data_IF_686058325260
#
_entry.id   IF_686058325260
#
_cell.length_a   1.000
_cell.length_b   1.000
_cell.length_c   1.000
_cell.angle_alpha   90.00
_cell.angle_beta   90.00
_cell.angle_gamma   90.00
#
_symmetry.space_group_name_H-M   'P 1'
#
loop_
_entity.id
_entity.type
_entity.pdbx_description
1 polymer ?
#
# COMPACT_ATOMS: atom_id res chain seq x y z
N UNK A 1 -4.83 0.56 8.50
CA UNK A 1 -4.37 -0.98 7.96
C UNK A 1 -4.02 -0.34 6.79
N UNK A 2 -2.95 -1.50 6.28
CA UNK A 2 -1.84 -1.38 5.05
C UNK A 2 -2.58 -1.82 4.03
N UNK A 3 -2.17 -1.69 2.62
CA UNK A 3 -2.48 -2.92 1.87
C UNK A 3 -1.06 -2.85 0.69
N UNK A 4 -0.95 -4.18 0.13
CA UNK A 4 0.63 -4.47 -0.80
C UNK A 4 -0.26 -4.96 -1.97
N UNK A 5 0.32 -5.21 -3.16
CA UNK A 5 0.71 -5.74 -4.61
C UNK A 5 2.16 -6.05 -4.14
N UNK A 6 1.80 -8.22 -4.12
CA UNK A 6 2.72 -9.02 -4.51
C UNK A 6 2.75 -8.54 -6.44
N UNK A 7 3.96 -9.07 -6.72
CA UNK A 7 4.34 -9.45 -7.76
C UNK A 7 3.62 -9.95 -9.18
N UNK A 8 2.91 -11.20 -8.48
CA UNK A 8 1.99 -12.07 -8.84
C UNK A 8 0.58 -11.09 -9.18
N UNK A 9 0.60 -10.07 -8.54
CA UNK A 9 -0.71 -9.30 -8.88
C UNK A 9 -1.92 -9.29 -8.01
N UNK A 10 -1.38 -10.56 -6.68
CA UNK A 10 -2.34 -10.58 -5.62
C UNK A 10 -2.35 -9.65 -4.58
N UNK A 11 -3.58 -9.21 -4.10
CA UNK A 11 -3.59 -8.20 -3.54
C UNK A 11 -3.21 -8.66 -2.00
N UNK A 12 -2.46 -7.80 -0.96
CA UNK A 12 -2.41 -8.63 0.31
C UNK A 12 -2.63 -7.16 1.48
N UNK A 13 -3.07 -7.51 2.99
CA UNK A 13 -4.14 -6.16 3.65
C UNK A 13 -3.51 -6.55 5.46
N UNK A 14 -3.17 -5.80 5.93
CA UNK A 14 -2.77 -5.88 7.26
C UNK A 14 -3.42 -4.89 8.10
N UNK A 15 -3.52 -4.77 9.37
CA UNK A 15 -3.89 -3.92 10.61
C UNK A 15 -5.25 -4.12 10.89
N UNK A 16 -5.88 -2.98 10.98
CA UNK A 16 -7.22 -2.74 11.53
C UNK A 16 -8.24 -2.69 10.76
N UNK A 17 -9.47 -3.55 11.31
CA UNK A 17 -10.44 -4.66 10.42
C UNK A 17 -11.62 -4.32 10.92
N UNK A 18 -12.18 -3.22 12.08
CA UNK A 18 -13.74 -3.51 12.76
C UNK A 18 -14.45 -3.31 11.37
N UNK A 19 -14.38 -2.66 10.50
CA UNK A 19 -15.64 -2.65 9.74
C UNK A 19 -15.42 -3.62 8.40
N UNK A 20 -14.55 -4.99 8.54
CA UNK A 20 -14.30 -5.57 7.29
C UNK A 20 -13.55 -4.83 6.28
N UNK A 21 -12.53 -3.80 6.12
CA UNK A 21 -11.82 -2.78 5.67
C UNK A 21 -10.69 -3.96 4.96
N UNK A 22 -10.25 -4.78 5.70
CA UNK A 22 -9.18 -5.60 4.70
C UNK A 22 -9.29 -6.31 3.91
N UNK A 23 -10.99 -6.56 3.95
CA UNK A 23 -12.08 -7.66 3.26
C UNK A 23 -11.59 -9.36 2.84
N UNK A 24 -11.09 -9.61 4.08
CA UNK A 24 -11.04 -11.45 4.19
C UNK A 24 -12.05 -12.09 4.60
N UNK A 25 -12.97 -11.43 4.49
CA UNK A 25 -14.33 -12.52 5.35
C UNK A 25 -14.20 -12.08 6.65
N UNK A 26 -13.62 -11.61 7.59
CA UNK A 26 -13.59 -11.55 9.08
C UNK A 26 -13.67 -9.75 9.89
N UNK A 27 -14.07 -9.74 10.92
CA UNK A 27 -13.53 -8.04 11.36
C UNK A 27 -12.63 -8.01 12.70
N UNK A 28 -11.48 -9.22 12.24
CA UNK A 28 -10.14 -9.22 13.21
C UNK A 28 -8.95 -8.80 12.35
N UNK A 29 -8.65 -7.82 13.54
CA UNK A 29 -7.34 -7.08 13.11
C UNK A 29 -6.08 -8.21 12.68
N UNK A 30 -5.46 -7.50 11.61
CA UNK A 30 -3.98 -8.56 11.24
C UNK A 30 -2.80 -8.18 11.64
N UNK A 31 -2.20 -8.72 12.11
CA UNK A 31 -0.80 -8.25 12.19
C UNK A 31 0.49 -8.62 11.31
N UNK A 32 -0.04 -9.73 10.33
CA UNK A 32 0.54 -10.18 9.24
C UNK A 32 0.07 -9.66 7.90
N UNK A 33 0.25 -9.51 6.98
CA UNK A 33 -0.21 -9.48 5.86
C UNK A 33 -0.82 -11.19 5.17
N UNK A 34 -2.06 -10.56 5.30
CA UNK A 34 -2.94 -11.75 4.69
C UNK A 34 -3.75 -11.23 3.33
N UNK A 35 -3.71 -12.35 2.54
CA UNK A 35 -4.14 -12.22 1.12
C UNK A 35 -5.50 -12.46 0.86
N UNK A 36 -6.01 -11.25 -0.02
CA UNK A 36 -7.51 -11.16 -0.19
C UNK A 36 -7.55 -11.59 -2.08
N UNK A 37 -8.54 -12.75 -1.57
CA UNK A 37 -9.14 -13.56 -2.58
C UNK A 37 -7.88 -14.06 -3.39
N UNK A 38 -8.15 -14.47 -4.52
CA UNK A 38 -7.03 -14.92 -5.35
C UNK A 38 -7.15 -14.39 -6.69
N UNK A 39 -8.21 -13.07 -7.01
CA UNK A 39 -8.19 -12.39 -8.17
C UNK A 39 -6.72 -12.01 -8.25
N UNK A 40 -6.37 -10.97 -9.44
CA UNK A 40 -5.63 -10.08 -9.50
C UNK A 40 -6.49 -8.86 -10.08
N UNK A 41 -5.43 -7.99 -9.32
CA UNK A 41 -6.02 -6.46 -9.13
C UNK A 41 -5.11 -5.51 -9.58
N UNK A 42 -5.21 -4.59 -10.42
CA UNK A 42 -4.60 -3.46 -11.24
C UNK A 42 -4.32 -2.21 -10.16
N UNK A 43 -5.20 -1.68 -9.37
CA UNK A 43 -5.02 -0.89 -8.17
C UNK A 43 -5.89 -1.30 -7.10
N UNK A 44 -5.31 -0.04 -5.89
CA UNK A 44 -6.02 -0.28 -4.53
C UNK A 44 -5.92 1.11 -4.06
N UNK A 45 -7.05 1.88 -4.07
CA UNK A 45 -7.00 2.65 -2.70
C UNK A 45 -7.69 2.65 -1.41
N UNK A 46 -7.18 2.65 0.06
CA UNK A 46 -7.28 2.59 1.24
C UNK A 46 -7.80 4.13 1.84
N UNK A 47 -8.91 4.27 2.60
CA UNK A 47 -9.00 5.30 3.53
C UNK A 47 -8.96 4.77 4.58
N UNK A 48 -9.44 5.59 6.09
CA UNK A 48 -9.65 5.04 7.28
C UNK A 48 -10.46 4.37 7.05
N UNK A 49 -11.51 3.74 7.13
CA UNK A 49 -12.29 2.77 7.04
C UNK A 49 -13.13 2.02 6.29
N UNK A 50 -12.31 2.56 4.36
CA UNK A 50 -12.83 1.35 3.76
C UNK A 50 -12.28 1.44 2.69
N UNK A 51 -12.13 -0.03 1.48
CA UNK A 51 -10.78 0.20 0.48
C UNK A 51 -12.00 -0.36 -0.69
N UNK A 52 -11.14 0.68 -1.85
CA UNK A 52 -11.65 0.12 -3.00
C UNK A 52 -10.95 -0.10 -3.99
N UNK A 53 -11.12 -1.29 -4.89
CA UNK A 53 -9.89 -1.55 -5.93
C UNK A 53 -10.27 -1.56 -7.51
N UNK A 54 -9.63 -1.72 -8.02
CA UNK A 54 -9.61 -2.47 -9.52
C UNK A 54 -8.97 -3.62 -9.98
N UNK A 55 -9.75 -4.43 -10.29
CA UNK A 55 -8.84 -5.64 -10.84
C UNK A 55 -8.72 -5.64 -12.91
N UNK A 56 -7.22 -6.22 -13.08
CA UNK A 56 -7.15 -6.27 -14.50
C UNK A 56 -8.23 -5.85 -15.49
N UNK A 57 -8.88 -6.61 -15.34
CA UNK A 57 -10.52 -6.28 -16.35
C UNK A 57 -11.32 -4.75 -16.39
N UNK A 58 -10.74 -3.86 -15.36
CA UNK A 58 -11.54 -2.67 -15.17
C UNK A 58 -12.64 -2.51 -14.49
N UNK A 59 -12.81 -3.70 -13.58
CA UNK A 59 -13.76 -3.55 -13.17
C UNK A 59 -13.97 -3.07 -11.81
N UNK A 60 -14.65 -2.05 -10.85
CA UNK A 60 -14.69 -1.61 -9.83
C UNK A 60 -15.51 -2.76 -8.63
N UNK A 61 -14.37 -2.32 -7.55
CA UNK A 61 -14.64 -3.13 -6.09
C UNK A 61 -14.67 -2.26 -5.22
N UNK A 62 -15.29 -2.55 -3.97
CA UNK A 62 -15.16 -2.16 -2.73
C UNK A 62 -15.44 -2.70 -1.31
N UNK A 63 -15.22 -2.64 -0.33
CA UNK A 63 -15.36 -3.35 1.23
C UNK A 63 -14.87 -2.48 1.99
N UNK A 64 -15.51 -2.67 3.30
CA UNK A 64 -15.07 -2.12 4.69
C UNK A 64 -16.32 -1.36 4.96
N UNK A 65 -16.35 -0.24 5.43
CA UNK A 65 -16.94 0.75 6.39
C UNK A 65 -18.20 1.59 5.21
N UNK A 66 -19.66 1.86 5.40
CA UNK A 66 -20.46 2.17 4.35
C UNK A 66 -21.61 2.61 5.12
N UNK A 67 -21.57 3.24 6.08
CA UNK A 67 -23.02 4.09 6.74
C UNK A 67 -23.06 5.44 5.95
N UNK A 68 -22.58 5.87 5.19
CA UNK A 68 -22.49 7.18 3.96
C UNK A 68 -22.24 6.85 3.07
N UNK A 69 -22.86 5.51 2.25
CA UNK A 69 -22.97 4.95 0.95
C UNK A 69 -21.51 4.87 0.46
N UNK A 70 -19.91 5.05 0.81
CA UNK A 70 -18.72 5.63 -0.05
C UNK A 70 -18.33 3.94 -0.81
N UNK A 71 -18.75 2.67 0.22
CA UNK A 71 -18.68 1.92 -1.45
C UNK A 71 -19.38 1.93 -2.45
N UNK A 72 -20.14 2.71 -3.15
CA UNK A 72 -20.84 2.99 -3.99
C UNK A 72 -21.69 1.70 -4.74
N UNK A 73 -22.43 0.99 -3.36
CA UNK A 73 -23.21 -0.16 -3.86
C UNK A 73 -24.65 0.08 -3.92
N UNK A 74 -25.28 0.74 -3.69
CA UNK A 74 -26.43 1.31 -3.26
C UNK A 74 -27.59 1.06 -2.07
N UNK A 75 -25.79 1.11 -1.14
CA UNK A 75 -26.82 0.47 0.51
C UNK A 75 -25.70 0.88 1.58
N UNK A 76 -26.43 1.18 2.73
CA UNK A 76 -25.47 1.75 3.94
C UNK A 76 -24.95 0.44 4.94
N UNK A 77 -24.79 -0.82 4.29
CA UNK A 77 -24.42 -1.74 4.58
C UNK A 77 -23.02 -2.06 4.57
N UNK A 78 -21.82 -2.07 5.81
CA UNK A 78 -20.55 -2.67 5.93
C UNK A 78 -20.21 -4.16 4.94
N UNK A 79 -19.46 -4.23 4.23
CA UNK A 79 -19.27 -5.32 3.52
C UNK A 79 -17.67 -5.98 3.62
N UNK A 80 -17.18 -6.68 4.40
CA UNK A 80 -16.11 -7.56 5.10
C UNK A 80 -15.57 -8.48 3.84
N UNK A 81 -16.35 -8.50 2.39
CA UNK A 81 -15.64 -8.99 1.69
C UNK A 81 -15.59 -8.25 0.05
N UNK A 82 -14.35 -8.22 -0.67
CA UNK A 82 -14.75 -7.14 -1.94
C UNK A 82 -15.81 -7.89 -2.80
N UNK A 83 -17.11 -6.42 -3.01
CA UNK A 83 -18.20 -6.40 -3.54
C UNK A 83 -17.78 -5.54 -5.02
N UNK A 84 -18.26 -6.02 -6.08
CA UNK A 84 -18.27 -5.18 -6.95
C UNK A 84 -19.01 -4.19 -7.44
N UNK A 85 -18.94 -3.28 -7.85
CA UNK A 85 -19.66 -1.64 -7.91
C UNK A 85 -20.00 -1.61 -9.22
N UNK A 86 -21.43 -1.57 -9.70
CA UNK A 86 -21.98 -1.46 -11.15
C UNK A 86 -21.30 -2.96 -11.44
N UNK A 87 -21.40 -2.56 -13.01
CA UNK A 87 -21.02 -3.40 -14.52
C UNK A 87 -20.11 -2.54 -15.06
N UNK A 88 -19.93 -1.35 -15.16
CA UNK A 88 -18.40 -0.99 -15.66
C UNK A 88 -17.00 -1.61 -15.83
N UNK A 89 -16.30 -1.65 -16.96
CA UNK A 89 -15.27 -2.41 -16.84
C UNK A 89 -14.09 -1.30 -17.25
N UNK A 90 -14.10 0.09 -17.09
CA UNK A 90 -13.47 1.01 -18.01
C UNK A 90 -12.88 2.13 -16.65
N UNK A 91 -12.55 1.67 -15.37
CA UNK A 91 -11.72 2.02 -14.35
C UNK A 91 -10.89 2.11 -14.51
N UNK A 92 -10.39 3.65 -14.32
CA UNK A 92 -8.92 3.73 -14.26
C UNK A 92 -7.67 4.46 -13.32
N UNK A 93 -8.23 5.10 -12.55
CA UNK A 93 -7.79 5.71 -11.13
C UNK A 93 -9.38 5.65 -10.01
N UNK A 94 -8.70 5.08 -8.68
CA UNK A 94 -9.45 5.64 -7.73
C UNK A 94 -8.26 6.22 -6.31
N UNK A 95 -9.36 7.11 -5.96
CA UNK A 95 -8.70 7.79 -4.63
C UNK A 95 -9.52 7.93 -3.34
N UNK A 96 -9.23 7.24 -2.10
CA UNK A 96 -10.75 7.27 -1.10
C UNK A 96 -9.99 8.11 0.09
N UNK A 97 -11.17 8.69 0.44
CA UNK A 97 -11.12 9.70 1.40
C UNK A 97 -11.52 8.97 2.68
N UNK A 98 -12.12 9.63 3.82
CA UNK A 98 -12.88 9.06 5.13
C UNK A 98 -14.05 8.72 4.92
N UNK A 99 -14.81 9.45 4.07
CA UNK A 99 -16.45 9.00 4.10
C UNK A 99 -16.67 9.31 2.63
N UNK A 100 -16.10 9.50 1.32
CA UNK A 100 -16.38 9.49 0.21
C UNK A 100 -15.03 8.53 -0.81
N UNK A 101 -15.50 8.82 -1.75
CA UNK A 101 -14.42 7.98 -3.07
C UNK A 101 -14.28 8.89 -3.99
N UNK A 102 -13.73 8.94 -4.69
CA UNK A 102 -13.24 9.28 -6.41
C UNK A 102 -13.02 8.27 -7.16
N UNK A 103 -13.34 8.32 -8.31
CA UNK A 103 -12.38 7.66 -9.23
C UNK A 103 -12.53 8.28 -11.16
N UNK A 104 -11.49 7.82 -11.30
CA UNK A 104 -11.48 8.13 -12.98
C UNK A 104 -11.35 7.02 -14.00
N UNK A 105 -12.21 7.34 -15.06
CA UNK A 105 -12.56 6.30 -15.83
C UNK A 105 -11.75 6.21 -17.10
N UNK A 106 -11.06 5.35 -17.94
CA UNK A 106 -10.46 5.57 -19.23
C UNK A 106 -10.70 6.55 -20.15
N UNK A 107 -11.33 7.09 -20.28
CA UNK A 107 -12.41 8.26 -20.91
C UNK A 107 -12.03 9.45 -20.35
N UNK A 108 -11.79 9.57 -19.39
CA UNK A 108 -10.84 10.77 -18.59
C UNK A 108 -12.30 11.51 -17.41
N UNK A 109 -13.34 10.85 -17.14
CA UNK A 109 -14.47 11.37 -17.02
C UNK A 109 -14.03 10.91 -15.12
N UNK A 110 -14.34 11.96 -14.50
CA UNK A 110 -14.66 12.07 -13.13
C UNK A 110 -15.87 11.48 -12.46
N UNK A 111 -15.97 10.83 -11.42
CA UNK A 111 -17.03 10.18 -10.62
C UNK A 111 -16.57 10.42 -9.32
N UNK A 112 -17.40 10.64 -8.21
CA UNK A 112 -17.75 10.45 -6.99
C UNK A 112 -18.81 9.69 -6.50
N UNK A 113 -18.60 9.30 -4.80
CA UNK A 113 -20.20 9.00 -4.30
C UNK A 113 -19.42 9.11 -2.72
N UNK A 114 -20.14 8.69 -1.85
CA UNK A 114 -20.42 8.68 -0.21
C UNK A 114 -20.60 9.61 0.33
N UNK A 115 -20.40 10.32 1.49
CA UNK A 115 -20.68 11.60 1.95
C UNK A 115 -20.68 12.79 1.75
N UNK A 116 -21.41 14.33 1.41
CA UNK A 116 -21.32 15.38 0.87
C UNK A 116 -21.43 16.64 1.62
N UNK A 117 -21.11 16.14 2.70
CA UNK A 117 -22.02 17.17 3.64
C UNK A 117 -20.99 19.12 3.26
N UNK A 118 -19.50 18.64 3.17
CA UNK A 118 -18.33 19.83 2.99
C UNK A 118 -18.94 20.01 1.10
N UNK A 119 -19.70 19.10 0.21
CA UNK A 119 -19.52 19.82 -1.07
C UNK A 119 -18.33 18.45 -1.66
N UNK A 120 -17.35 17.53 -0.68
CA UNK A 120 -16.92 17.01 -1.49
C UNK A 120 -17.25 15.58 -2.91
N UNK A 121 -17.84 15.50 -3.35
CA UNK A 121 -18.21 15.23 -4.41
C UNK A 121 -18.12 16.01 -5.44
N UNK A 122 -18.20 17.30 -5.39
CA UNK A 122 -17.97 18.22 -6.38
C UNK A 122 -19.30 18.52 -7.37
N UNK A 123 -20.22 17.87 -6.80
CA UNK A 123 -21.67 17.88 -7.34
C UNK A 123 -22.35 19.17 -8.05
N UNK A 124 -21.83 20.30 -7.38
CA UNK A 124 -22.33 21.48 -7.09
C UNK A 124 -23.65 21.74 -5.99
N UNK A 125 -24.01 20.50 -5.63
CA UNK A 125 -24.64 20.50 -4.06
C UNK A 125 -24.11 19.45 -2.80
N UNK A 126 -24.72 19.62 -1.77
CA UNK A 126 -24.57 19.04 -0.80
C UNK A 126 -25.30 17.33 -0.18
N UNK A 127 -25.65 17.06 -1.27
CA UNK A 127 -26.39 15.35 -1.48
C UNK A 127 -25.38 14.29 -1.72
N UNK A 128 -25.54 13.74 -0.48
CA UNK A 128 -24.65 12.15 -0.63
C UNK A 128 -25.06 11.41 -1.84
N UNK A 129 -24.18 10.55 -2.45
CA UNK A 129 -24.71 9.66 -3.04
C UNK A 129 -24.42 7.57 -2.69
N UNK A 130 -24.75 6.85 -2.54
CA UNK A 130 -24.73 5.52 -2.40
C UNK A 130 -24.17 5.26 -3.82
N UNK A 131 -23.99 5.69 -5.06
CA UNK A 131 -23.81 5.47 -6.43
C UNK A 131 -22.70 6.22 -7.01
N UNK A 132 -21.75 5.78 -7.58
CA UNK A 132 -20.86 6.30 -8.30
C UNK A 132 -21.71 7.36 -9.34
N UNK A 133 -21.81 8.71 -9.41
CA UNK A 133 -22.14 9.86 -10.34
C UNK A 133 -20.80 10.58 -10.76
N UNK A 134 -21.28 10.86 -11.93
CA UNK A 134 -20.62 11.78 -12.63
C UNK A 134 -19.64 13.14 -12.19
N UNK A 135 -18.78 13.49 -12.14
CA UNK A 135 -18.91 15.13 -11.77
C UNK A 135 -18.53 15.94 -12.79
N UNK A 136 -19.34 17.03 -12.98
CA UNK A 136 -19.29 17.99 -14.33
C UNK A 136 -19.41 17.13 -15.62
N UNK A 137 -18.98 17.77 -16.48
CA UNK A 137 -18.54 17.04 -18.07
C UNK A 137 -17.23 17.04 -18.68
N UNK A 138 -16.39 17.27 -17.80
CA UNK A 138 -15.42 17.48 -18.46
C UNK A 138 -14.43 16.08 -18.32
N UNK A 139 -13.76 16.04 -19.24
CA UNK A 139 -13.32 14.22 -19.93
C UNK A 139 -11.90 14.32 -19.66
N UNK A 140 -11.22 15.44 -19.17
CA UNK A 140 -9.70 15.52 -19.05
C UNK A 140 -9.07 15.35 -17.60
N UNK A 141 -9.77 14.76 -17.03
CA UNK A 141 -9.22 14.51 -15.59
C UNK A 141 -7.92 13.21 -15.35
N UNK A 142 -6.94 13.41 -14.66
CA UNK A 142 -5.94 12.62 -14.68
C UNK A 142 -5.35 12.23 -13.77
N UNK A 143 -5.13 13.08 -12.86
CA UNK A 143 -4.81 12.19 -11.38
C UNK A 143 -5.72 12.33 -10.08
N UNK A 144 -6.28 11.92 -9.38
CA UNK A 144 -6.91 12.58 -8.02
C UNK A 144 -6.06 11.92 -6.60
N UNK A 145 -6.15 12.93 -5.86
CA UNK A 145 -5.90 12.68 -4.33
C UNK A 145 -6.90 13.44 -3.16
N UNK A 146 -7.50 12.18 -2.48
CA UNK A 146 -8.62 12.83 -1.32
C UNK A 146 -8.07 12.77 0.06
N UNK A 147 -8.64 13.41 0.60
CA UNK A 147 -8.36 13.74 1.92
C UNK A 147 -8.90 13.15 2.97
N UNK A 148 -9.61 13.91 3.86
CA UNK A 148 -10.56 13.39 5.06
C UNK A 148 -11.90 14.13 4.10
N UNK A 149 -12.63 15.37 3.88
CA UNK A 149 -13.28 15.75 3.17
C UNK A 149 -12.99 16.75 2.16
N UNK A 150 -11.73 16.48 1.74
CA UNK A 150 -11.09 17.45 0.52
C UNK A 150 -10.86 16.86 -0.57
N UNK A 151 -10.43 17.05 -1.81
CA UNK A 151 -9.85 16.99 -2.98
C UNK A 151 -9.09 17.57 -3.84
N UNK A 152 -8.27 17.01 -4.32
CA UNK A 152 -7.23 17.71 -4.95
C UNK A 152 -7.16 16.80 -6.46
N UNK A 153 -7.31 17.53 -7.50
CA UNK A 153 -6.79 16.87 -8.81
C UNK A 153 -6.43 17.56 -9.92
N UNK A 154 -5.44 17.04 -11.05
CA UNK A 154 -4.52 17.05 -11.92
C UNK A 154 -5.20 17.21 -13.71
N UNK A 155 -5.61 17.97 -14.07
CA UNK A 155 -6.65 17.62 -15.89
C UNK A 155 -5.27 17.35 -16.20
N UNK A 156 -5.16 16.61 -17.54
CA UNK A 156 -4.26 16.24 -18.73
C UNK A 156 -3.04 17.57 -19.28
N UNK A 157 -3.93 18.89 -18.90
CA UNK A 157 -3.07 19.98 -19.25
C UNK A 157 -1.95 21.11 -17.97
N UNK A 158 -2.28 19.87 -16.88
CA UNK A 158 -1.05 20.17 -16.15
C UNK A 158 -1.93 21.22 -15.02
N UNK A 159 -3.04 21.69 -15.47
CA UNK A 159 -3.77 22.33 -14.37
C UNK A 159 -3.93 21.72 -13.13
N UNK A 160 -4.47 22.35 -11.76
CA UNK A 160 -4.64 21.71 -10.26
C UNK A 160 -5.88 21.90 -9.88
N UNK A 161 -6.41 21.26 -9.57
CA UNK A 161 -8.34 21.83 -9.30
C UNK A 161 -8.33 20.89 -7.74
N UNK A 162 -8.85 22.06 -6.95
CA UNK A 162 -9.22 21.31 -5.85
C UNK A 162 -11.02 21.59 -5.19
N UNK A 163 -11.74 20.42 -4.38
CA UNK A 163 -13.17 20.89 -3.86
C UNK A 163 -13.30 20.20 -2.59
N UNK A 164 -14.52 20.42 -1.58
CA UNK A 164 -14.63 20.18 -0.50
C UNK A 164 -14.66 21.03 0.44
N UNK A 165 -14.21 21.04 2.02
CA UNK A 165 -14.22 20.86 3.00
C UNK A 165 -12.80 22.10 2.75
N UNK A 166 -12.98 23.29 3.64
CA UNK A 166 -11.97 24.26 3.57
C UNK A 166 -11.45 24.76 4.83
N UNK A 167 -11.80 24.31 6.04
CA UNK A 167 -11.75 25.11 7.21
C UNK A 167 -10.79 25.42 7.89
N UNK A 168 -9.69 24.51 7.29
CA UNK A 168 -8.24 24.90 7.37
C UNK A 168 -7.62 25.61 6.30
N UNK A 169 -8.01 26.17 5.45
CA UNK A 169 -7.44 26.85 3.85
C UNK A 169 -6.65 25.48 3.24
N UNK A 170 -7.50 23.96 3.40
CA UNK A 170 -6.59 22.92 2.70
C UNK A 170 -6.99 22.89 1.05
N UNK A 171 -7.88 23.67 0.69
CA UNK A 171 -7.86 24.39 -0.93
C UNK A 171 -7.30 25.16 -1.39
N UNK A 172 -6.48 25.79 -0.68
CA UNK A 172 -5.45 26.86 -1.26
C UNK A 172 -5.83 27.96 -2.32
N UNK A 173 -7.43 28.15 -1.59
CA UNK A 173 -8.04 29.13 -2.45
C UNK A 173 -7.75 30.78 -1.84
N UNK A 174 -6.92 30.95 -1.07
CA UNK A 174 -6.36 31.89 -0.01
C UNK A 174 -7.71 32.48 1.19
N UNK A 175 -8.43 31.60 1.39
CA UNK A 175 -9.94 31.75 1.96
C UNK A 175 -9.92 30.01 3.21
N UNK A 176 -11.40 30.52 3.55
CA UNK A 176 -11.56 29.35 4.24
C UNK A 176 -13.06 28.69 4.01
N UNK A 177 -13.60 28.98 3.12
CA UNK A 177 -14.73 28.75 2.33
C UNK A 177 -14.73 27.58 1.22
N UNK A 178 -15.34 26.53 1.95
CA UNK A 178 -16.20 24.99 1.17
C UNK A 178 -16.22 25.33 -0.26
N UNK A 179 -16.31 24.74 -1.43
CA UNK A 179 -16.25 24.26 -2.60
C UNK A 179 -16.91 23.25 -3.09
N UNK A 180 -18.00 23.27 -3.09
CA UNK A 180 -18.77 22.51 -3.60
C UNK A 180 -18.75 21.99 -5.17
N UNK A 181 -18.27 22.88 -5.87
CA UNK A 181 -17.46 22.16 -7.32
C UNK A 181 -15.99 22.32 -7.51
N UNK A 182 -15.73 21.37 -8.22
CA UNK A 182 -14.32 21.25 -8.52
C UNK A 182 -13.45 23.12 -9.05
N UNK A 183 -12.85 23.11 -8.55
CA UNK A 183 -12.35 24.90 -8.81
C UNK A 183 -11.12 24.66 -8.97
N UNK A 184 -10.45 25.95 -10.04
CA UNK A 184 -9.03 25.76 -10.44
C UNK A 184 -8.67 26.57 -9.34
N UNK A 185 -6.73 26.19 -9.05
CA UNK A 185 -5.89 26.75 -8.24
C UNK A 185 -4.49 27.11 -9.10
N UNK A 186 -3.78 27.57 -8.14
CA UNK A 186 -2.38 27.65 -8.19
C UNK A 186 -1.88 28.75 -9.39
N UNK A 187 -2.92 29.81 -10.13
CA UNK A 187 -2.62 30.91 -10.72
C UNK A 187 -2.54 30.60 -12.15
N UNK A 188 -3.07 29.35 -12.81
CA UNK A 188 -3.08 29.21 -14.15
C UNK A 188 -1.49 28.45 -14.59
N UNK A 189 -1.28 27.85 -13.36
CA UNK A 189 0.31 27.62 -13.74
C UNK A 189 -0.14 25.58 -14.49
N UNK A 190 0.33 25.02 -15.05
CA UNK A 190 0.38 24.12 -15.81
C UNK A 190 1.38 23.03 -15.83
N UNK A 191 2.12 22.61 -15.08
CA UNK A 191 2.55 21.43 -14.87
C UNK A 191 3.08 21.39 -13.09
N UNK A 192 1.83 20.69 -12.47
CA UNK A 192 1.67 20.12 -11.88
C UNK A 192 1.70 18.70 -12.12
N UNK A 193 2.63 17.87 -11.10
CA UNK A 193 2.69 16.39 -11.76
C UNK A 193 2.46 15.41 -10.74
N UNK A 194 2.31 15.58 -9.08
CA UNK A 194 2.09 14.65 -8.23
C UNK A 194 1.36 15.92 -7.06
N UNK A 195 0.18 14.92 -6.40
CA UNK A 195 -0.50 15.39 -5.33
C UNK A 195 -0.30 14.78 -4.59
N UNK A 196 -1.10 14.95 -3.48
CA UNK A 196 -1.10 14.09 -2.30
C UNK A 196 -2.34 15.18 -1.16
N UNK A 197 -3.14 14.69 -0.73
CA UNK A 197 -3.83 14.94 0.42
C UNK A 197 -3.54 14.31 1.83
N UNK A 198 -3.64 14.93 2.77
CA UNK A 198 -3.46 14.40 4.16
C UNK A 198 -4.64 14.61 4.47
N UNK A 199 -4.58 14.44 6.17
CA UNK A 199 -6.49 14.51 6.59
C UNK A 199 -7.14 16.03 6.54
N UNK A 200 -6.33 17.08 6.53
CA UNK A 200 -6.30 18.55 6.71
C UNK A 200 -5.40 19.73 6.02
N UNK A 201 -4.76 18.76 5.19
CA UNK A 201 -3.51 19.01 4.59
C UNK A 201 -3.35 19.00 3.04
N UNK A 202 -2.45 19.93 2.34
CA UNK A 202 -2.70 19.52 0.77
C UNK A 202 -0.90 19.72 0.49
N UNK A 203 -0.73 18.48 -0.21
CA UNK A 203 0.85 18.43 -0.80
C UNK A 203 0.47 18.61 -2.25
N UNK A 204 1.86 18.95 -3.13
CA UNK A 204 1.53 18.97 -4.62
C UNK A 204 3.22 19.49 -5.02
N UNK A 205 3.92 18.47 -5.96
CA UNK A 205 4.82 18.75 -6.66
C UNK A 205 4.95 19.18 -7.98
N UNK A 206 5.91 20.71 -8.52
CA UNK A 206 6.11 21.03 -9.85
C UNK A 206 7.04 20.26 -10.81
N UNK A 207 6.23 20.22 -12.18
CA UNK A 207 7.64 20.04 -12.88
C UNK A 207 9.45 20.50 -12.44
N UNK A 208 9.25 21.80 -11.94
CA UNK A 208 10.60 22.07 -11.69
C UNK A 208 11.17 20.99 -10.66
N UNK A 209 10.62 20.26 -9.82
CA UNK A 209 11.14 19.79 -8.55
C UNK A 209 10.46 20.11 -7.20
N UNK A 210 9.94 20.98 -7.12
CA UNK A 210 9.69 22.09 -5.47
C UNK A 210 8.38 21.85 -5.58
N UNK A 211 8.73 21.22 -4.01
CA UNK A 211 7.27 21.29 -2.77
C UNK A 211 6.48 21.72 -2.63
N UNK A 212 4.93 21.74 -2.41
CA UNK A 212 4.46 22.80 -1.73
C UNK A 212 3.41 21.85 -1.38
N UNK A 213 3.02 22.94 0.05
CA UNK A 213 2.18 22.55 1.15
C UNK A 213 1.18 23.66 1.15
N UNK A 214 0.07 23.19 1.93
CA UNK A 214 -1.14 24.29 2.12
C UNK A 214 -2.35 23.51 3.02
N UNK A 215 -2.92 24.29 3.88
CA UNK A 215 -3.95 23.47 4.49
C UNK A 215 -3.75 23.65 6.35
N UNK A 216 -3.89 22.84 7.18
CA UNK A 216 -3.58 22.72 8.44
C UNK A 216 -1.94 22.68 8.84
N UNK A 217 -2.19 23.27 9.63
CA UNK A 217 -0.10 22.89 10.46
C UNK A 217 0.09 22.63 11.68
N UNK A 218 -0.92 22.42 12.35
CA UNK A 218 -0.49 22.82 14.13
C UNK A 218 0.66 21.62 14.82
N UNK A 219 0.77 20.54 13.64
CA UNK A 219 1.68 19.51 13.76
C UNK A 219 3.29 19.82 12.99
N UNK A 220 3.38 20.71 12.53
CA UNK A 220 4.31 21.50 11.58
C UNK A 220 4.24 20.20 10.02
N UNK A 221 3.11 19.67 9.88
CA UNK A 221 2.63 18.93 8.74
C UNK A 221 2.86 19.30 7.35
N UNK A 222 3.01 21.06 7.06
CA UNK A 222 3.45 21.60 6.06
C UNK A 222 5.08 21.68 5.35
N UNK A 223 5.98 21.17 6.60
CA UNK A 223 7.21 21.88 6.99
C UNK A 223 7.78 22.74 6.23
N UNK A 224 6.99 23.66 6.92
CA UNK A 224 7.32 25.64 6.79
C UNK A 224 8.09 25.89 7.52
N UNK A 225 8.52 25.39 8.86
CA UNK A 225 9.20 25.37 9.79
C UNK A 225 8.44 25.77 10.92
N UNK A 226 7.10 26.23 10.86
CA UNK A 226 6.56 26.58 11.91
C UNK A 226 5.17 25.88 12.21
N UNK A 227 4.11 26.07 12.74
CA UNK A 227 3.07 26.02 13.60
C UNK A 227 1.66 26.06 12.62
N UNK A 228 2.24 27.01 12.11
CA UNK A 228 0.69 28.20 11.56
C UNK A 228 0.00 27.31 10.36
N UNK A 229 -1.42 27.73 10.28
CA UNK A 229 -2.08 27.30 9.26
C UNK A 229 -1.61 28.10 7.58
N UNK A 230 -1.43 27.29 6.46
CA UNK A 230 -1.77 28.04 5.26
C UNK A 230 -2.46 28.19 4.11
N UNK A 231 -3.28 29.17 4.04
CA UNK A 231 -4.25 29.02 3.31
C UNK A 231 -4.10 29.24 1.63
N UNK A 232 -2.83 29.58 1.39
CA UNK A 232 -2.41 29.73 0.13
C UNK A 232 -1.26 28.81 -0.64
N UNK A 233 -1.31 28.44 -1.51
CA UNK A 233 -0.37 27.30 -2.18
C UNK A 233 1.18 27.72 -2.44
N UNK A 234 1.86 27.41 -1.29
CA UNK A 234 3.09 28.21 -0.99
C UNK A 234 4.41 27.03 -0.74
N UNK A 235 5.44 27.21 -1.94
CA UNK A 235 6.70 26.23 -1.80
C UNK A 235 7.45 26.40 -0.63
N UNK A 236 8.08 24.57 -0.39
CA UNK A 236 8.57 24.65 1.02
C UNK A 236 10.19 24.12 0.66
N UNK A 237 10.54 25.51 1.01
CA UNK A 237 12.37 25.37 1.00
C UNK A 237 12.56 25.76 -0.38
N UNK A 238 13.87 25.33 -0.86
CA UNK A 238 14.68 25.50 -2.29
C UNK A 238 14.48 24.40 -3.10
N UNK A 239 14.53 23.19 -2.05
CA UNK A 239 15.02 21.74 -3.07
C UNK A 239 14.07 21.61 -4.36
N UNK A 240 14.89 21.39 -5.41
CA UNK A 240 13.84 21.00 -7.06
C UNK A 240 14.47 19.44 -7.14
N UNK A 241 14.12 18.84 -6.23
CA UNK A 241 14.70 17.23 -6.68
C UNK A 241 13.57 16.30 -6.05
N UNK A 242 12.75 16.94 -5.62
CA UNK A 242 11.30 16.24 -4.79
C UNK A 242 10.62 15.22 -6.23
N UNK A 243 9.90 14.22 -5.84
CA UNK A 243 9.85 13.40 -7.23
C UNK A 243 8.50 12.67 -6.43
N UNK A 244 8.09 12.59 -5.56
CA UNK A 244 6.90 11.83 -4.69
C UNK A 244 6.76 12.55 -3.64
N UNK A 245 5.14 12.45 -3.01
CA UNK A 245 4.89 12.79 -1.30
C UNK A 245 3.69 12.21 -1.31
N UNK A 246 3.33 11.82 -0.20
CA UNK A 246 2.75 11.48 0.54
C UNK A 246 1.99 12.11 1.83
N UNK A 247 0.71 12.26 2.22
CA UNK A 247 -0.01 12.89 3.41
C UNK A 247 -0.51 12.02 4.36
N UNK A 248 -0.14 11.93 5.42
CA UNK A 248 -1.05 11.52 6.50
C UNK A 248 -1.90 12.31 7.43
N UNK A 249 -2.45 11.89 8.64
CA UNK A 249 -3.55 12.50 9.57
C UNK A 249 -2.71 14.08 9.13
N UNK A 250 -1.29 13.68 9.97
CA UNK A 250 -0.64 15.02 10.67
C UNK A 250 0.91 15.02 10.32
N UNK A 251 1.04 14.21 9.48
CA UNK A 251 2.51 14.20 8.94
C UNK A 251 2.60 13.59 7.37
N UNK A 252 3.89 14.13 6.97
CA UNK A 252 3.92 14.08 5.87
C UNK A 252 5.32 13.13 5.31
N UNK A 253 5.26 12.55 4.19
CA UNK A 253 6.49 12.15 3.73
C UNK A 253 6.83 11.71 2.09
N UNK A 254 8.14 12.52 1.86
CA UNK A 254 8.17 12.66 0.16
C UNK A 254 9.65 12.47 -0.34
N UNK A 255 9.94 11.96 -1.03
CA UNK A 255 10.65 11.54 -2.18
C UNK A 255 11.83 11.79 -2.66
N UNK A 256 13.03 12.18 -3.01
CA UNK A 256 13.90 12.98 -3.94
C UNK A 256 14.05 12.25 -4.73
N UNK A 257 14.44 12.58 -6.29
CA UNK A 257 15.34 11.51 -7.27
C UNK A 257 16.68 11.26 -6.84
N UNK A 258 17.28 10.85 -5.95
CA UNK A 258 18.27 10.23 -5.22
C UNK A 258 17.98 9.62 -4.72
N UNK A 259 16.94 8.78 -4.19
CA UNK A 259 16.06 7.67 -3.78
C UNK A 259 16.31 8.24 -1.77
N UNK A 260 16.35 9.50 -1.47
CA UNK A 260 16.49 9.79 -0.31
C UNK A 260 14.82 9.74 0.04
N UNK A 261 14.31 9.65 1.28
CA UNK A 261 13.31 9.88 1.72
C UNK A 261 13.03 10.91 2.93
N UNK A 262 12.14 11.19 3.20
CA UNK A 262 12.42 12.42 4.54
C UNK A 262 10.50 12.75 4.60
N UNK A 263 10.73 13.42 6.09
CA UNK A 263 9.05 13.17 6.49
C UNK A 263 9.12 14.68 7.70
N UNK A 264 8.18 15.05 8.04
CA UNK A 264 7.93 15.97 8.61
C UNK A 264 6.23 16.08 9.10
N UNK A 265 6.25 17.08 10.21
CA UNK A 265 4.96 16.85 10.83
C UNK A 265 5.03 16.23 12.16
N UNK A 266 3.88 15.47 12.65
CA UNK A 266 3.45 14.92 13.90
C UNK A 266 4.43 13.80 14.30
N UNK A 267 4.97 12.84 15.07
CA UNK A 267 6.07 11.86 15.64
C UNK A 267 5.31 11.31 16.63
N UNK A 268 4.48 11.68 17.49
CA UNK A 268 4.18 11.02 18.75
C UNK A 268 4.21 9.37 18.34
N UNK A 269 4.16 8.61 17.28
CA UNK A 269 4.12 7.62 17.43
C UNK A 269 5.23 6.70 16.58
N UNK A 270 6.24 7.86 16.31
CA UNK A 270 7.27 7.48 15.68
C UNK A 270 7.32 7.43 13.79
N UNK A 271 6.06 8.07 13.82
CA UNK A 271 5.52 8.19 12.38
C UNK A 271 6.54 8.99 11.54
N UNK A 272 7.64 9.60 11.89
CA UNK A 272 8.72 10.57 11.05
C UNK A 272 10.02 9.48 10.51
N UNK A 273 10.24 8.17 11.15
CA UNK A 273 11.11 6.94 11.13
C UNK A 273 12.33 7.31 11.30
N UNK A 274 12.37 8.65 11.95
CA UNK A 274 14.08 9.53 12.44
C UNK A 274 14.72 8.77 14.01
N UNK A 275 13.89 7.76 14.33
CA UNK A 275 14.11 7.28 15.69
C UNK A 275 14.03 8.25 16.66
N UNK A 276 12.79 9.18 16.47
CA UNK A 276 12.50 9.95 17.76
C UNK A 276 11.28 9.92 17.77
N UNK A 277 10.06 10.35 18.88
CA UNK A 277 8.86 10.74 19.10
C UNK A 277 8.80 12.30 19.10
N UNK A 278 9.78 12.95 18.64
CA UNK A 278 9.24 14.33 18.85
C UNK A 278 8.95 14.77 17.02
N UNK A 279 7.78 15.60 17.16
CA UNK A 279 7.50 16.21 16.04
C UNK A 279 8.28 17.08 15.53
N UNK A 280 8.30 17.35 14.05
CA UNK A 280 9.55 18.24 13.53
C UNK A 280 9.13 19.09 12.48
N UNK A 281 8.87 20.32 12.14
CA UNK A 281 8.37 21.36 11.31
C UNK A 281 9.08 21.64 10.41
N UNK A 282 10.54 20.72 9.88
CA UNK A 282 10.94 21.02 8.62
C UNK A 282 11.37 19.58 7.90
N UNK A 283 11.36 19.48 6.64
CA UNK A 283 11.65 18.02 6.49
C UNK A 283 12.89 17.84 6.65
N UNK A 284 12.82 16.37 7.50
CA UNK A 284 14.17 15.45 8.19
C UNK A 284 14.43 14.67 7.29
N UNK A 285 15.50 14.33 6.42
CA UNK A 285 16.19 13.11 6.00
C UNK A 285 15.62 11.46 7.01
N UNK A 286 15.38 10.26 6.83
CA UNK A 286 15.04 9.69 7.04
C UNK A 286 16.21 8.47 7.01
N UNK A 287 16.80 8.15 7.46
CA UNK A 287 18.45 7.82 7.85
C UNK A 287 19.25 8.35 6.76
N UNK A 288 20.01 7.25 6.19
CA UNK A 288 21.10 7.38 5.13
C UNK A 288 21.22 6.72 4.13
N UNK A 289 20.25 5.76 3.56
CA UNK A 289 20.01 5.06 2.58
C UNK A 289 18.99 5.70 1.61
N UNK A 290 19.51 5.43 0.13
CA UNK A 290 19.01 6.50 -0.97
C UNK A 290 19.00 5.07 -1.87
N UNK A 291 18.14 4.09 -1.43
CA UNK A 291 17.51 3.25 -2.40
C UNK A 291 15.97 3.42 -2.05
N UNK A 292 15.06 4.11 -1.87
CA UNK A 292 13.87 4.03 -1.52
C UNK A 292 13.35 4.89 -2.96
N UNK A 293 12.45 3.62 -3.27
CA UNK A 293 11.21 3.95 -4.37
C UNK A 293 10.09 4.60 -5.12
N UNK A 294 9.67 4.15 -3.77
CA UNK A 294 8.17 4.54 -3.19
C UNK A 294 7.81 4.47 -1.77
N UNK A 295 6.68 5.67 -1.66
CA UNK A 295 6.61 5.58 -0.05
C UNK A 295 5.12 6.29 0.11
N UNK A 296 4.55 5.60 0.85
CA UNK A 296 3.19 5.96 0.95
C UNK A 296 2.90 6.52 2.99
N UNK A 297 1.75 7.11 3.33
CA UNK A 297 1.42 7.70 4.65
C UNK A 297 0.34 6.92 5.19
N UNK A 298 -0.22 6.56 6.12
CA UNK A 298 -1.53 6.25 6.74
C UNK A 298 -1.48 7.35 7.83
N UNK A 299 -2.72 6.98 8.44
CA UNK A 299 -3.17 7.38 9.64
C UNK A 299 -1.95 8.28 10.32
N UNK A 300 -1.16 7.11 11.06
CA UNK A 300 -0.11 7.68 12.07
C UNK A 300 0.65 6.44 11.79
N UNK A 301 1.30 6.28 10.71
CA UNK A 301 2.18 5.27 10.11
C UNK A 301 2.60 5.58 9.08
N UNK A 302 3.64 5.36 8.45
CA UNK A 302 4.18 5.38 7.25
C UNK A 302 4.85 3.81 6.74
N UNK A 303 4.77 3.78 5.10
CA UNK A 303 5.75 2.53 4.79
C UNK A 303 6.47 3.17 3.83
N UNK A 304 7.72 2.47 2.92
CA UNK A 304 8.51 2.35 2.01
C UNK A 304 8.64 1.15 1.26
N UNK A 305 8.82 1.26 0.08
CA UNK A 305 9.43 0.02 -0.70
C UNK A 305 10.63 0.34 -1.44
N UNK A 306 12.09 -0.17 -0.75
CA UNK A 306 13.35 -0.24 -1.66
C UNK A 306 13.21 -0.53 -3.32
N UNK A 307 14.13 -0.42 -3.85
CA UNK A 307 14.47 -1.06 -5.08
C UNK A 307 14.85 -2.57 -5.29
N UNK A 308 14.96 -2.97 -4.23
CA UNK A 308 15.18 -4.89 -3.89
C UNK A 308 13.28 -5.57 -3.50
N UNK A 309 12.85 -4.77 -3.75
CA UNK A 309 11.26 -5.01 -3.43
C UNK A 309 10.92 -5.28 -2.69
N UNK A 310 12.01 -5.09 -1.38
CA UNK A 310 11.44 -5.03 0.51
C UNK A 310 11.17 -3.87 0.66
N UNK A 311 10.05 -4.38 1.45
CA UNK A 311 8.54 -3.00 2.05
C UNK A 311 9.44 -2.97 3.55
N UNK A 312 8.67 -1.97 4.02
CA UNK A 312 9.30 -1.15 5.19
C UNK A 312 8.34 -0.17 6.00
N UNK A 313 7.99 -0.03 6.90
CA UNK A 313 7.02 0.26 8.22
C UNK A 313 7.52 0.97 9.10
N UNK A 314 7.24 2.82 9.62
CA UNK A 314 7.37 2.95 11.20
C UNK A 314 6.03 3.54 11.19
N UNK A 315 5.86 4.13 12.62
CA UNK A 315 4.94 4.58 13.44
C UNK A 315 4.27 4.00 13.99
N UNK A 316 3.06 4.01 14.08
CA UNK A 316 2.18 3.32 15.35
C UNK A 316 1.99 1.87 14.34
N UNK A 317 2.05 1.01 15.48
CA UNK A 317 2.03 -0.39 15.15
C UNK A 317 0.07 -1.27 15.80
N UNK A 318 -0.20 -0.41 16.71
CA UNK A 318 -1.77 -0.42 17.04
C UNK A 318 -2.65 -1.29 16.14
N UNK A 319 -3.27 -2.51 16.11
CA UNK A 319 -3.86 -3.81 15.76
C UNK A 319 -3.61 -3.96 14.36
N UNK A 320 -1.47 -3.91 14.26
CA UNK A 320 -1.00 -5.04 13.74
C UNK A 320 -0.85 -3.91 12.59
N UNK A 321 -0.85 -2.36 12.14
CA UNK A 321 -0.81 -1.91 11.43
C UNK A 321 0.40 -1.65 10.21
N UNK A 322 1.64 -1.73 10.69
CA UNK A 322 2.91 -2.85 10.49
C UNK A 322 3.23 -3.50 9.79
N UNK A 323 2.60 -4.92 9.68
CA UNK A 323 2.20 -5.77 9.16
C UNK A 323 3.23 -6.91 9.52
N UNK A 324 4.13 -6.02 10.88
CA UNK A 324 4.95 -7.01 11.44
C UNK A 324 5.38 -8.22 12.25
N UNK A 325 4.02 -8.56 12.51
CA UNK A 325 3.67 -9.63 13.59
C UNK A 325 3.67 -9.28 15.03
N UNK A 326 3.92 -7.83 14.89
CA UNK A 326 3.72 -6.92 16.16
C UNK A 326 2.69 -5.53 16.36
N UNK A 327 1.90 -5.49 17.19
CA UNK A 327 1.76 -4.14 18.03
C UNK A 327 2.41 -2.88 18.30
N UNK A 328 3.77 -3.42 18.62
CA UNK A 328 4.38 -2.18 18.67
C UNK A 328 4.44 -0.69 17.76
N UNK A 329 4.73 0.51 18.47
CA UNK A 329 5.47 1.77 17.04
C UNK A 329 6.96 1.14 17.13
N UNK A 330 6.79 1.89 15.92
CA UNK A 330 8.34 1.61 15.31
C UNK A 330 9.22 3.02 15.08
N UNK A 331 9.79 3.46 15.67
CA UNK A 331 10.72 4.82 15.31
C UNK A 331 11.49 5.33 14.61
N UNK A 332 11.93 3.81 13.73
CA UNK A 332 12.73 3.59 12.51
C UNK A 332 11.99 2.86 11.46
N UNK A 333 12.60 3.38 10.38
CA UNK A 333 11.88 1.85 9.13
C UNK A 333 12.62 0.41 9.71
N UNK A 334 11.31 -0.41 9.46
CA UNK A 334 11.25 -1.64 10.17
C UNK A 334 11.09 -2.24 9.03
N UNK A 335 11.97 -3.49 8.68
CA UNK A 335 11.49 -4.74 7.16
C UNK A 335 10.17 -5.23 7.79
N UNK A 336 9.13 -5.38 6.59
CA UNK A 336 7.99 -6.21 6.74
C UNK A 336 8.28 -7.37 6.15
N UNK A 337 8.42 -8.91 7.11
CA UNK A 337 8.21 -9.88 6.28
C UNK A 337 6.99 -10.34 5.70
N UNK A 338 6.72 -10.42 4.28
CA UNK A 338 5.59 -11.70 4.08
C UNK A 338 6.21 -12.67 3.90
N UNK A 339 6.51 -12.95 5.21
CA UNK A 339 6.53 -15.06 4.86
C UNK A 339 5.35 -14.93 5.26
N UNK A 340 4.68 -15.91 4.23
CA UNK A 340 3.49 -16.79 4.85
C UNK A 340 4.08 -17.61 5.78
N UNK A 341 3.54 -17.74 6.97
CA UNK A 341 4.01 -18.48 7.90
C UNK A 341 3.16 -19.57 7.39
N UNK A 342 3.19 -20.38 6.68
CA UNK A 342 3.93 -22.08 7.23
C UNK A 342 5.33 -21.87 7.72
N UNK A 343 4.90 -21.79 9.02
CA UNK A 343 5.75 -21.97 10.09
C UNK A 343 6.21 -23.69 9.80
N UNK A 344 7.12 -23.38 8.95
CA UNK A 344 7.80 -24.74 9.09
C UNK A 344 9.16 -23.70 10.12
N UNK A 345 8.46 -24.29 11.81
CA UNK A 345 9.67 -23.63 12.59
C UNK A 345 11.01 -24.11 12.00
N UNK A 346 11.43 -23.81 11.05
CA UNK A 346 13.27 -23.65 11.11
C UNK A 346 13.66 -23.98 12.38
N UNK A 347 13.76 -24.80 13.18
CA UNK A 347 14.47 -24.94 14.56
C UNK A 347 15.75 -24.99 13.84
N UNK A 348 16.79 -23.91 13.49
CA UNK A 348 17.71 -23.77 13.29
C UNK A 348 18.69 -24.68 14.32
N UNK A 349 19.22 -26.10 13.89
CA UNK A 349 19.93 -26.61 14.77
C UNK A 349 19.11 -28.20 14.75
N UNK A 350 19.86 -29.23 13.38
CA UNK A 350 19.99 -30.69 13.37
C UNK A 350 18.48 -30.74 12.39
N UNK A 351 18.68 -30.62 11.01
CA UNK A 351 18.44 -30.88 10.01
C UNK A 351 19.31 -32.15 9.88
N UNK A 352 18.85 -33.50 10.08
CA UNK A 352 19.43 -34.79 10.02
C UNK A 352 20.09 -34.85 8.38
N UNK A 353 19.67 -34.19 7.73
CA UNK A 353 19.77 -34.68 5.98
C UNK A 353 20.30 -33.31 5.95
N UNK A 354 21.32 -33.21 4.60
CA UNK A 354 21.85 -31.68 3.49
C UNK A 354 21.77 -32.26 2.78
N UNK A 355 21.18 -32.01 1.41
CA UNK A 355 21.54 -32.25 -0.13
C UNK A 355 22.41 -31.18 -0.64
N UNK A 356 23.32 -31.56 -1.90
CA UNK A 356 24.36 -30.99 -2.42
C UNK A 356 24.10 -31.26 -3.71
N UNK A 357 25.20 -30.60 -5.06
CA UNK A 357 24.73 -29.82 -4.93
C UNK A 357 23.61 -29.40 -4.99
N UNK A 358 22.81 -28.06 -4.84
CA UNK A 358 21.45 -27.00 -4.83
C UNK A 358 21.98 -25.95 -5.52
N UNK A 359 20.93 -25.85 -6.76
CA UNK A 359 21.20 -26.65 -7.95
C UNK A 359 21.85 -27.46 -8.59
N UNK A 360 21.67 -28.86 -8.76
CA UNK A 360 22.29 -29.64 -9.64
C UNK A 360 22.07 -30.31 -10.73
N UNK A 361 22.97 -30.84 -11.93
CA UNK A 361 22.53 -31.09 -12.83
C UNK A 361 21.70 -32.32 -13.08
N UNK A 362 23.23 -33.88 -12.38
CA UNK A 362 23.02 -34.64 -12.40
C UNK A 362 22.80 -35.91 -11.45
N UNK A 363 23.59 -35.50 -10.33
CA UNK A 363 23.62 -35.84 -9.15
C UNK A 363 23.46 -35.15 -7.98
N UNK A 364 22.67 -35.61 -7.24
CA UNK A 364 22.06 -35.26 -5.57
C UNK A 364 23.07 -36.22 -4.75
N UNK A 365 24.03 -35.65 -3.95
CA UNK A 365 24.32 -35.83 -2.28
C UNK A 365 23.91 -35.82 -1.87
N UNK A 366 23.16 -36.92 -0.75
CA UNK A 366 22.69 -36.54 0.79
C UNK A 366 23.44 -36.75 1.81
N UNK A 367 24.01 -35.61 2.41
CA UNK A 367 24.31 -35.92 4.09
C UNK A 367 23.95 -36.11 5.22
N UNK A 368 24.00 -36.99 5.66
CA UNK A 368 23.28 -37.51 6.98
C UNK A 368 24.32 -37.39 8.30
N UNK A 369 24.11 -36.04 8.49
CA UNK A 369 25.09 -35.05 9.78
C UNK A 369 25.12 -36.04 10.87
N UNK A 370 23.68 -37.01 11.01
CA UNK A 370 23.34 -37.39 12.10
C UNK A 370 23.64 -39.13 12.47
N UNK A 371 24.56 -39.98 11.30
CA UNK A 371 23.78 -41.69 11.07
C UNK A 371 23.01 -41.70 11.07
N UNK A 372 21.56 -40.80 10.93
CA UNK A 372 20.12 -41.93 10.99
C UNK A 372 19.98 -42.95 9.74
N UNK A 373 19.38 -44.22 9.97
CA UNK A 373 18.80 -44.74 9.18
C UNK A 373 18.01 -44.39 8.06
N UNK A 374 18.28 -44.77 6.91
CA UNK A 374 17.25 -44.15 6.03
C UNK A 374 16.63 -44.65 5.25
N UNK A 375 15.02 -44.90 5.46
CA UNK A 375 13.78 -45.86 5.45
C UNK A 375 13.49 -45.77 4.09
N UNK A 376 13.27 -44.16 3.23
CA UNK A 376 12.91 -44.19 1.69
C UNK A 376 13.43 -42.91 1.61
N UNK A 377 13.51 -42.93 0.12
CA UNK A 377 13.72 -41.16 0.12
C UNK A 377 12.46 -41.51 -1.64
N UNK A 378 11.58 -40.22 -1.51
CA UNK A 378 10.90 -39.83 -3.30
C UNK A 378 11.18 -39.32 -3.02
N UNK A 379 11.29 -38.63 -4.90
CA UNK A 379 10.80 -37.25 -5.13
C UNK A 379 9.77 -37.18 -6.30
N UNK A 380 9.03 -36.14 -5.75
CA UNK A 380 7.96 -35.72 -6.47
C UNK A 380 8.07 -34.09 -7.39
N UNK A 381 7.09 -33.59 -8.32
CA UNK A 381 6.98 -32.84 -8.79
C UNK A 381 6.15 -32.07 -7.88
N UNK A 382 5.44 -30.81 -8.71
CA UNK A 382 4.82 -29.85 -7.55
C UNK A 382 3.49 -30.33 -7.33
N UNK A 383 3.28 -31.41 -8.16
CA UNK A 383 1.81 -31.67 -7.91
C UNK A 383 1.06 -32.49 -7.20
N UNK A 384 2.24 -33.34 -6.44
CA UNK A 384 2.81 -34.30 -5.82
C UNK A 384 2.89 -35.52 -6.63
N UNK A 385 2.40 -35.85 -7.47
CA UNK A 385 3.37 -36.48 -8.70
C UNK A 385 4.82 -37.68 -8.08
N UNK A 386 5.02 -38.53 -7.71
CA UNK A 386 6.28 -39.34 -7.41
C UNK A 386 6.79 -39.82 -9.02
N UNK A 387 8.20 -39.50 -8.97
CA UNK A 387 9.27 -39.05 -10.18
C UNK A 387 10.20 -40.00 -9.87
N UNK A 388 10.55 -40.32 -8.63
CA UNK A 388 11.96 -41.40 -8.69
C UNK A 388 11.37 -41.94 -7.02
N UNK A 389 11.83 -42.95 -6.92
CA UNK A 389 11.90 -43.42 -5.58
C UNK A 389 13.25 -44.29 -5.43
N UNK A 390 13.90 -44.27 -4.06
CA UNK A 390 15.00 -45.10 -3.39
C UNK A 390 15.07 -45.64 -2.37
N UNK A 391 15.44 -46.82 -2.43
CA UNK A 391 15.35 -47.33 -1.04
C UNK A 391 16.50 -47.18 0.09
N UNK A 392 16.24 -48.05 1.18
CA UNK A 392 17.73 -47.93 2.33
C UNK A 392 18.77 -47.28 2.26
N UNK A 393 19.09 -46.53 2.65
CA UNK A 393 20.74 -46.03 2.92
C UNK A 393 21.17 -45.68 1.77
N UNK A 394 20.52 -44.90 0.80
CA UNK A 394 21.12 -43.96 -0.29
C UNK A 394 21.49 -42.48 -0.11
N UNK A 395 22.73 -42.21 -0.32
CA UNK A 395 23.81 -41.27 -0.06
C UNK A 395 23.96 -40.40 -1.08
N UNK A 396 23.62 -40.87 -2.33
CA UNK A 396 23.00 -40.36 -3.40
C UNK A 396 22.28 -40.73 -5.05
N UNK A 397 21.66 -39.63 -5.67
CA UNK A 397 20.58 -39.84 -6.01
C UNK A 397 21.53 -39.58 -7.71
N UNK A 398 21.35 -40.41 -8.96
CA UNK A 398 21.01 -40.12 -10.69
C UNK A 398 20.05 -39.31 -10.81
N UNK A 399 20.25 -37.88 -10.65
CA UNK A 399 18.61 -37.55 -11.64
C UNK A 399 18.92 -37.23 -12.54
N UNK A 400 19.88 -37.76 -13.87
CA UNK A 400 19.96 -37.71 -15.02
C UNK A 400 18.55 -37.30 -16.22
N UNK A 401 17.91 -38.47 -15.99
CA UNK A 401 16.75 -38.85 -16.06
C UNK A 401 15.54 -37.34 -16.53
N UNK A 402 15.67 -36.64 -15.29
CA UNK A 402 14.97 -35.57 -15.12
C UNK A 402 15.24 -34.87 -15.77
N UNK A 403 13.51 -33.97 -15.74
CA UNK A 403 13.51 -33.04 -16.53
C UNK A 403 14.30 -31.46 -16.32
N UNK A 404 14.42 -30.50 -16.42
CA UNK A 404 14.96 -29.20 -16.02
C UNK A 404 13.82 -28.00 -15.31
N UNK A 405 14.07 -28.49 -14.05
CA UNK A 405 12.46 -28.14 -12.89
C UNK A 405 13.10 -27.97 -11.60
N UNK A 406 11.55 -27.62 -10.88
CA UNK A 406 11.53 -27.92 -9.02
C UNK A 406 11.12 -29.30 -9.01
N UNK A 407 11.56 -30.01 -7.78
CA UNK A 407 10.96 -31.21 -7.48
C UNK A 407 11.11 -31.10 -5.72
N UNK A 408 10.27 -32.12 -5.46
CA UNK A 408 10.39 -32.28 -3.90
C UNK A 408 11.10 -33.70 -3.48
N UNK A 409 12.11 -33.65 -2.80
CA UNK A 409 12.70 -34.44 -2.76
C UNK A 409 12.12 -35.11 -0.46
N UNK A 410 11.96 -35.83 -0.79
CA UNK A 410 11.10 -36.30 1.11
C UNK A 410 12.20 -37.62 1.43
N UNK A 411 12.87 -37.62 2.43
CA UNK A 411 13.75 -38.32 3.20
C UNK A 411 12.98 -38.85 4.60
N UNK A 412 12.63 -40.18 3.99
CA UNK A 412 11.66 -40.85 5.50
C UNK A 412 12.94 -41.82 5.98
N UNK A 413 13.09 -41.00 7.43
CA UNK A 413 13.87 -41.85 8.33
C UNK A 413 13.26 -42.03 10.29
N UNK A 414 13.29 -43.14 10.82
CA UNK A 414 12.65 -43.21 12.35
C UNK A 414 11.36 -43.26 11.99
N UNK A 415 10.07 -43.70 10.91
CA UNK A 415 8.98 -42.67 11.13
C UNK A 415 8.35 -41.43 10.95
N UNK A 416 9.93 -40.78 10.53
CA UNK A 416 9.49 -39.00 10.13
C UNK A 416 10.02 -38.96 8.84
N UNK A 417 9.69 -37.73 8.76
CA UNK A 417 9.53 -37.39 6.87
C UNK A 417 10.36 -36.00 7.13
N UNK A 418 11.73 -35.53 6.13
CA UNK A 418 12.21 -34.72 6.04
C UNK A 418 12.13 -34.20 4.26
N UNK A 419 11.21 -33.35 4.24
CA UNK A 419 11.11 -32.68 3.01
C UNK A 419 12.19 -31.34 2.59
N UNK A 420 12.82 -31.15 1.31
CA UNK A 420 13.70 -30.28 0.95
C UNK A 420 13.11 -30.27 -0.64
N UNK A 421 13.52 -29.00 -0.88
CA UNK A 421 13.47 -28.34 -2.57
C UNK A 421 14.92 -29.12 -3.16
N UNK A 422 14.41 -29.57 -4.17
CA UNK A 422 15.88 -29.60 -5.72
C UNK A 422 15.25 -28.85 -6.86
N UNK A 423 16.63 -28.24 -7.52
CA UNK A 423 16.63 -27.43 -8.32
C UNK A 423 17.10 -28.44 -9.36
N UNK A 424 16.65 -28.83 -10.52
CA UNK A 424 17.55 -29.67 -11.49
C UNK A 424 18.13 -28.31 -12.94
N UNK A 425 18.88 -28.35 -13.40
CA UNK A 425 19.26 -27.58 -14.07
C UNK A 425 19.72 -28.11 -15.48
#
# INVERSE_FOLDING_TARGET
MSVAFKTDGTLWAFGKNDYGQIGDGTLINKNNPTQIGTSNWSKVSKGGTHTVAIKNDGTLWAWGYNDNGQLGDGTLINKNVPVQIGTANNWQSIAVGRYHTLAIKTDGTLWAWGRNYEGELGTGNNTESLIPIQVGTANNWQKIAVGFAHNIAIKTNGTLWVWGYNYYGQLGTGNVIDKNIPTQVGGGTSDWFCISAGEHHSLAIRGSGILYAWGNNQEGQLGNGNTNENHFITPIGSDTNWTFVDGGYFHSVALKSNGTIWSFGSNYYGQLGNGTTTSNYNPVQIGTQNDWVSISAGSNHSTARKNDNTIWGWGNGTSGTLGNNSNSNQTIPTQISCTNNLSVVEIENNKPFKIYPNPTNDILNIENSNFQKIDKIIISDFTGKTILEANENTNQLNLENLEVGVYIINISSNGKSNKMKIIKK
#
